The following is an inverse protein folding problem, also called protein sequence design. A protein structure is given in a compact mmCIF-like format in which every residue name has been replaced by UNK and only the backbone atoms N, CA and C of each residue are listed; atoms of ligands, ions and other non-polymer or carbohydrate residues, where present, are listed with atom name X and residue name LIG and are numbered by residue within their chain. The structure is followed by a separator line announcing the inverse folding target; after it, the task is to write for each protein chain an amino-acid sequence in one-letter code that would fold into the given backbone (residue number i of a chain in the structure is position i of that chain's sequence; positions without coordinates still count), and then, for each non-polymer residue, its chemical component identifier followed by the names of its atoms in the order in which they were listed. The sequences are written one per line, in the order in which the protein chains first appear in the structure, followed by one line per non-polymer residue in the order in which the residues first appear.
data_IF_684565504609
#
_entry.id   IF_684565504609
#
_cell.length_a   1.000
_cell.length_b   1.000
_cell.length_c   1.000
_cell.angle_alpha   90.00
_cell.angle_beta   90.00
_cell.angle_gamma   90.00
#
_symmetry.space_group_name_H-M   'P 1'
#
loop_
_entity.id
_entity.type
_entity.pdbx_description
1 polymer ?
#
# COMPACT_ATOMS: atom_id res chain seq x y z
N UNK A 1 28.27 -28.16 6.42
CA UNK A 1 27.96 -28.03 4.96
C UNK A 1 26.67 -28.10 4.87
N UNK A 2 25.61 -27.40 5.24
CA UNK A 2 25.67 -25.82 4.11
C UNK A 2 24.56 -26.25 2.96
N UNK A 3 23.05 -26.28 3.45
CA UNK A 3 22.34 -26.64 2.58
C UNK A 3 22.11 -25.06 2.15
N UNK A 4 22.18 -25.30 0.74
CA UNK A 4 21.60 -24.10 -0.65
C UNK A 4 20.11 -24.16 -0.81
N UNK A 5 19.48 -23.59 0.02
CA UNK A 5 18.03 -23.60 -0.33
C UNK A 5 18.17 -22.41 -1.65
N UNK A 6 17.55 -23.04 -2.52
CA UNK A 6 17.12 -22.34 -3.88
C UNK A 6 15.66 -21.74 -3.81
N UNK A 7 15.58 -20.46 -3.41
CA UNK A 7 14.42 -20.27 -3.32
C UNK A 7 13.59 -20.11 -4.70
N UNK A 8 12.77 -20.75 -5.02
CA UNK A 8 12.06 -20.75 -6.49
C UNK A 8 12.37 -20.25 -7.63
N UNK A 9 12.55 -20.58 -8.53
CA UNK A 9 12.63 -19.76 -10.22
C UNK A 9 11.12 -19.27 -10.01
N UNK A 10 10.87 -18.47 -9.41
CA UNK A 10 9.18 -17.40 -9.99
C UNK A 10 9.31 -17.02 -11.72
N UNK A 11 9.25 -18.38 -12.41
CA UNK A 11 9.16 -18.21 -13.72
C UNK A 11 7.88 -16.98 -14.14
N UNK A 12 8.33 -15.71 -13.48
CA UNK A 12 7.22 -14.43 -13.62
C UNK A 12 7.14 -14.66 -15.33
N UNK A 13 6.06 -14.97 -15.63
CA UNK A 13 5.80 -14.82 -17.04
C UNK A 13 5.52 -13.28 -17.48
N UNK A 14 6.54 -12.93 -18.48
CA UNK A 14 6.67 -11.47 -18.52
C UNK A 14 5.06 -10.41 -18.86
N UNK A 15 4.87 -9.81 -18.05
CA UNK A 15 3.71 -9.23 -18.03
C UNK A 15 3.62 -8.11 -19.13
N UNK A 16 3.19 -8.43 -19.93
CA UNK A 16 3.18 -7.53 -21.12
C UNK A 16 1.82 -6.89 -20.75
N UNK A 17 2.50 -5.69 -20.20
CA UNK A 17 1.83 -3.97 -20.02
C UNK A 17 1.52 -3.91 -20.92
N UNK A 18 0.61 -3.76 -21.64
CA UNK A 18 0.21 -2.35 -22.74
C UNK A 18 0.23 -1.42 -22.09
N UNK A 19 0.83 -0.37 -22.82
CA UNK A 19 0.66 1.22 -22.01
C UNK A 19 -0.78 1.40 -22.51
N UNK A 20 -1.22 1.57 -21.54
CA UNK A 20 -3.14 2.06 -21.06
C UNK A 20 -2.70 3.24 -22.28
N UNK A 21 -3.86 3.91 -23.52
CA UNK A 21 -3.66 5.40 -23.61
C UNK A 21 -4.18 6.37 -22.73
N UNK A 22 -3.62 6.53 -21.95
CA UNK A 22 -3.70 7.60 -21.04
C UNK A 22 -4.21 8.64 -21.22
N UNK A 23 -3.35 8.90 -22.24
CA UNK A 23 -3.84 10.32 -22.89
C UNK A 23 -5.94 10.57 -23.98
N UNK A 24 -6.05 9.37 -24.18
CA UNK A 24 -7.17 9.61 -24.56
C UNK A 24 -8.18 9.00 -23.98
N UNK A 25 -7.96 8.48 -22.62
CA UNK A 25 -8.84 8.39 -21.37
C UNK A 25 -9.02 9.71 -20.23
N UNK A 26 -7.90 10.57 -20.71
CA UNK A 26 -7.99 12.06 -20.11
C UNK A 26 -8.34 13.08 -20.65
N UNK A 27 -8.29 12.79 -22.12
CA UNK A 27 -9.31 13.14 -23.02
C UNK A 27 -10.59 13.12 -22.68
N UNK A 28 -11.02 12.26 -22.66
CA UNK A 28 -12.62 11.30 -22.49
C UNK A 28 -12.72 11.55 -20.99
N UNK A 29 -12.56 11.99 -19.86
CA UNK A 29 -12.51 12.07 -18.92
C UNK A 29 -13.19 13.78 -18.74
N UNK A 30 -12.46 14.62 -19.47
CA UNK A 30 -11.96 15.99 -19.38
C UNK A 30 -13.85 16.33 -20.20
N UNK A 31 -14.48 15.55 -20.92
CA UNK A 31 -15.60 15.39 -21.22
C UNK A 31 -16.31 15.31 -19.65
N UNK A 32 -16.22 15.27 -19.02
CA UNK A 32 -17.21 14.52 -18.06
C UNK A 32 -17.43 15.73 -17.04
N UNK A 33 -18.08 17.21 -17.38
CA UNK A 33 -18.26 18.14 -16.38
C UNK A 33 -19.96 17.97 -15.85
N UNK A 34 -19.76 19.11 -14.99
CA UNK A 34 -21.05 19.57 -13.80
C UNK A 34 -21.33 18.96 -13.21
N UNK A 35 -22.84 18.49 -13.53
CA UNK A 35 -23.58 17.20 -13.29
C UNK A 35 -23.36 16.10 -13.32
N UNK A 36 -22.21 15.28 -14.57
CA UNK A 36 -21.85 14.01 -14.95
C UNK A 36 -20.74 13.65 -13.88
N UNK A 37 -19.79 14.86 -13.80
CA UNK A 37 -18.39 14.77 -12.94
C UNK A 37 -18.92 13.87 -11.29
N UNK A 38 -20.39 14.97 -11.02
CA UNK A 38 -20.44 14.45 -10.11
C UNK A 38 -21.14 13.02 -9.02
N UNK A 39 -21.76 12.79 -10.30
CA UNK A 39 -22.56 11.43 -10.78
C UNK A 39 -21.73 10.74 -10.50
N UNK A 40 -21.05 10.66 -11.58
CA UNK A 40 -19.35 9.60 -11.36
C UNK A 40 -18.67 9.74 -9.78
N UNK A 41 -18.11 10.94 -9.46
CA UNK A 41 -17.52 10.78 -7.95
C UNK A 41 -18.55 10.53 -7.21
N UNK A 42 -19.84 10.20 -7.09
CA UNK A 42 -20.50 9.76 -6.24
C UNK A 42 -20.73 8.11 -6.30
N UNK A 43 -20.61 7.93 -7.70
CA UNK A 43 -20.75 6.32 -7.87
C UNK A 43 -18.98 5.77 -7.69
N UNK A 44 -17.88 6.38 -7.89
CA UNK A 44 -16.85 6.09 -8.60
C UNK A 44 -15.86 6.81 -7.29
N UNK A 45 -16.02 8.04 -6.89
CA UNK A 45 -14.89 8.13 -6.17
C UNK A 45 -14.01 8.95 -6.81
N UNK A 46 -12.79 9.34 -6.48
CA UNK A 46 -11.97 10.02 -7.00
C UNK A 46 -11.19 9.21 -7.85
N UNK A 47 -11.70 8.10 -8.65
CA UNK A 47 -10.78 7.11 -9.86
C UNK A 47 -10.50 8.25 -10.96
N UNK A 48 -10.89 9.37 -11.10
CA UNK A 48 -10.59 10.41 -11.98
C UNK A 48 -9.12 11.36 -11.77
N UNK A 49 -8.56 11.07 -10.37
CA UNK A 49 -8.25 11.70 -9.95
C UNK A 49 -6.68 10.88 -9.93
N UNK A 50 -6.92 9.68 -9.98
CA UNK A 50 -5.55 8.48 -10.05
C UNK A 50 -5.03 9.05 -11.67
N UNK A 51 -6.05 9.32 -12.54
CA UNK A 51 -5.43 9.77 -13.71
C UNK A 51 -4.71 10.60 -13.84
N UNK A 52 -4.63 11.53 -13.07
CA UNK A 52 -3.92 13.01 -12.86
C UNK A 52 -2.40 12.75 -11.85
N UNK A 53 -1.89 11.52 -11.73
CA UNK A 53 -0.94 11.23 -10.56
C UNK A 53 0.15 11.28 -11.26
N UNK A 54 1.22 11.75 -11.19
CA UNK A 54 2.40 11.50 -11.90
C UNK A 54 2.89 10.38 -11.57
N UNK A 55 2.70 9.06 -12.46
CA UNK A 55 3.76 7.57 -11.94
C UNK A 55 4.80 7.97 -13.14
N UNK A 56 5.96 6.84 -12.24
CA UNK A 56 7.39 6.47 -13.15
C UNK A 56 6.70 5.21 -13.55
N UNK A 57 6.41 5.19 -15.33
CA UNK A 57 6.14 3.90 -15.87
C UNK A 57 6.93 2.61 -15.61
N UNK A 58 8.34 2.85 -15.25
CA UNK A 58 9.08 1.55 -14.93
C UNK A 58 8.88 1.21 -14.03
N UNK A 59 9.04 1.83 -12.87
CA UNK A 59 8.37 1.52 -11.66
C UNK A 59 7.13 0.51 -11.45
N UNK A 60 6.09 1.25 -12.02
CA UNK A 60 4.91 0.16 -11.91
C UNK A 60 4.89 -0.81 -12.84
N UNK A 61 6.11 -0.77 -13.92
CA UNK A 61 6.21 -2.01 -14.98
C UNK A 61 7.18 -3.14 -13.87
N UNK A 62 7.92 -2.88 -13.15
CA UNK A 62 8.32 -3.61 -11.71
C UNK A 62 7.50 -4.36 -11.09
N UNK A 63 6.67 -3.29 -10.48
CA UNK A 63 6.20 -3.73 -9.68
C UNK A 63 4.89 -4.78 -10.14
N UNK A 64 4.40 -4.43 -11.29
CA UNK A 64 3.53 -5.54 -12.00
C UNK A 64 4.31 -6.79 -11.77
N UNK A 65 5.42 -7.06 -12.00
CA UNK A 65 5.99 -8.39 -11.93
C UNK A 65 6.23 -9.29 -11.24
N UNK A 66 5.92 -8.90 -9.76
CA UNK A 66 5.63 -8.60 -8.26
C UNK A 66 4.03 -9.24 -8.18
N UNK A 67 2.92 -8.47 -8.85
CA UNK A 67 1.53 -8.64 -8.49
C UNK A 67 1.05 -10.91 -8.66
N UNK A 68 0.94 -11.13 -7.48
CA UNK A 68 0.32 -12.23 -7.43
C UNK A 68 -1.11 -12.19 -7.38
N UNK A 69 -1.98 -12.85 -8.56
CA UNK A 69 -3.28 -12.54 -8.85
C UNK A 69 -4.01 -13.24 -7.85
N UNK A 70 -3.91 -14.65 -7.33
CA UNK A 70 -4.68 -15.37 -6.70
C UNK A 70 -4.88 -14.55 -5.07
N UNK A 71 -3.78 -14.01 -4.93
CA UNK A 71 -3.65 -13.42 -3.24
C UNK A 71 -4.02 -11.69 -3.64
N UNK A 72 -4.01 -11.10 -4.86
CA UNK A 72 -4.48 -9.64 -4.96
C UNK A 72 -3.41 -8.62 -4.18
N UNK A 73 -1.82 -9.22 -3.81
CA UNK A 73 -1.49 -8.29 -3.81
C UNK A 73 -0.20 -8.25 -4.30
N UNK A 74 0.90 -7.48 -4.10
CA UNK A 74 2.69 -7.58 -4.55
C UNK A 74 3.11 -8.30 -3.42
N UNK A 75 3.76 -9.49 -4.12
CA UNK A 75 4.39 -10.64 -3.28
C UNK A 75 6.17 -9.99 -3.58
N UNK A 76 6.64 -9.91 -2.87
CA UNK A 76 8.22 -9.64 -2.86
C UNK A 76 8.71 -10.76 -1.96
N UNK A 77 10.07 -11.07 -1.63
CA UNK A 77 10.76 -12.32 -1.23
C UNK A 77 10.10 -12.16 0.93
N UNK A 78 10.22 -10.81 0.98
CA UNK A 78 10.30 -10.66 2.74
C UNK A 78 9.65 -10.14 3.01
N UNK A 79 8.56 -9.68 2.38
CA UNK A 79 7.21 -8.54 2.41
C UNK A 79 6.16 -8.72 1.04
N UNK A 80 4.96 -8.16 2.03
CA UNK A 80 3.85 -8.39 0.83
C UNK A 80 3.28 -7.01 0.65
N UNK A 81 3.16 -6.03 -0.61
CA UNK A 81 2.68 -4.65 -0.60
C UNK A 81 1.50 -5.21 -0.89
N UNK A 82 -0.06 -4.67 0.04
CA UNK A 82 -1.21 -4.60 -0.82
C UNK A 82 -1.59 -2.84 0.41
N UNK A 83 -2.41 -2.27 -0.68
CA UNK A 83 -3.13 -1.12 0.21
C UNK A 83 -4.04 -1.56 1.33
N UNK A 84 -3.62 -0.80 2.35
CA UNK A 84 -4.53 -0.94 3.30
C UNK A 84 -6.22 -0.72 3.07
N UNK A 85 -7.42 -1.02 3.74
CA UNK A 85 -8.47 -0.47 3.27
C UNK A 85 -8.83 0.69 3.45
N UNK A 86 -7.90 1.46 4.13
CA UNK A 86 -8.14 2.87 4.29
C UNK A 86 -7.02 3.48 3.04
N UNK A 87 -5.96 2.98 2.74
CA UNK A 87 -5.57 3.83 1.29
C UNK A 87 -6.46 3.63 0.20
N UNK A 88 -7.17 2.22 0.30
CA UNK A 88 -7.96 2.25 -1.17
C UNK A 88 -9.56 3.31 -0.79
N UNK A 89 -9.61 3.20 0.93
CA UNK A 89 -10.89 4.78 1.23
C UNK A 89 -10.53 6.11 0.50
N UNK A 90 -9.29 6.27 1.16
CA UNK A 90 -8.26 7.66 0.46
C UNK A 90 -8.00 7.53 -1.09
N UNK A 91 -7.27 6.65 -1.83
CA UNK A 91 -7.61 6.71 -3.04
C UNK A 91 -8.92 6.69 -3.72
N UNK A 92 -9.90 6.09 -3.20
CA UNK A 92 -11.25 5.88 -4.38
C UNK A 92 -12.13 7.37 -3.40
N UNK A 93 -11.55 8.00 -2.45
CA UNK A 93 -12.53 9.03 -1.85
C UNK A 93 -13.94 8.30 -1.48
N UNK A 94 -14.07 6.92 -1.08
CA UNK A 94 -15.93 6.45 -0.52
C UNK A 94 -14.94 5.79 0.61
N UNK A 95 -16.07 5.94 1.27
CA UNK A 95 -15.91 5.10 2.65
C UNK A 95 -16.35 3.58 2.11
N UNK A 96 -15.51 2.78 2.27
CA UNK A 96 -15.51 0.92 2.33
C UNK A 96 -15.42 0.53 3.67
N UNK A 97 -15.64 0.94 4.82
CA UNK A 97 -16.14 0.19 5.94
C UNK A 97 -16.38 1.34 6.73
N UNK A 98 -17.41 0.61 7.93
CA UNK A 98 -18.21 1.96 8.36
C UNK A 98 -17.45 1.68 9.71
N UNK A 99 -16.37 1.44 9.67
CA UNK A 99 -15.19 1.28 11.32
C UNK A 99 -14.17 2.90 10.76
N UNK A 100 -13.72 3.53 11.57
CA UNK A 100 -13.13 4.57 11.94
C UNK A 100 -11.62 4.39 11.14
N UNK A 101 -11.59 5.08 9.83
CA UNK A 101 -10.42 4.55 9.18
C UNK A 101 -8.88 4.90 9.95
N UNK A 102 -8.30 3.52 10.46
CA UNK A 102 -6.84 3.85 10.21
C UNK A 102 -6.52 4.55 8.97
N UNK A 103 -6.08 5.81 9.53
CA UNK A 103 -5.42 6.93 8.77
C UNK A 103 -4.07 6.47 9.38
N UNK A 104 -3.00 6.51 7.99
CA UNK A 104 -1.73 6.60 8.83
C UNK A 104 -1.07 7.90 9.05
N UNK A 105 -1.63 8.36 10.70
CA UNK A 105 -0.98 9.36 10.50
C UNK A 105 0.43 9.42 10.50
N UNK A 106 0.70 10.59 9.48
CA UNK A 106 2.17 10.91 9.39
C UNK A 106 3.09 10.95 10.93
N UNK A 107 2.10 11.33 11.78
CA UNK A 107 2.98 10.45 13.29
C UNK A 107 3.00 9.36 13.16
N UNK A 108 3.91 8.88 13.93
CA UNK A 108 4.32 7.44 14.16
C UNK A 108 3.53 7.59 15.37
N UNK A 109 2.61 6.77 15.49
CA UNK A 109 1.92 6.06 16.83
C UNK A 109 2.27 6.40 18.15
N UNK A 110 2.14 6.70 19.12
CA UNK A 110 2.90 7.20 20.64
C UNK A 110 2.86 5.49 21.09
N UNK A 111 4.29 5.55 21.69
CA UNK A 111 4.84 3.85 22.43
C UNK A 111 3.37 3.24 23.51
N UNK A 112 2.08 4.05 24.15
CA UNK A 112 1.45 3.85 25.07
C UNK A 112 0.00 3.61 23.75
N UNK A 113 0.51 3.85 22.55
CA UNK A 113 -0.83 3.10 21.76
C UNK A 113 -0.30 1.77 21.05
N UNK A 114 1.15 1.86 21.21
CA UNK A 114 1.40 0.39 20.90
C UNK A 114 1.52 -0.33 21.90
N UNK A 115 1.46 -0.34 23.12
CA UNK A 115 1.85 -1.26 24.02
C UNK A 115 1.05 -2.01 24.27
N UNK A 116 -0.22 -1.68 24.49
CA UNK A 116 -1.51 -2.58 24.64
C UNK A 116 -1.65 -3.45 23.63
N UNK A 117 -1.37 -3.23 22.38
CA UNK A 117 -1.59 -4.06 20.87
C UNK A 117 -0.22 -4.84 20.75
N UNK A 118 0.61 -4.96 21.47
CA UNK A 118 1.32 -5.90 21.34
C UNK A 118 1.56 -6.81 22.89
N UNK A 119 0.19 -6.09 23.46
CA UNK A 119 0.25 -7.21 24.98
C UNK A 119 1.80 -6.84 26.01
N UNK A 120 2.06 -5.86 25.97
CA UNK A 120 3.37 -5.40 26.93
C UNK A 120 2.94 -4.31 27.49
N UNK A 121 4.02 -3.92 28.32
CA UNK A 121 3.95 -2.60 28.69
C UNK A 121 4.65 -1.54 28.09
N UNK A 122 4.06 -0.12 28.18
CA UNK A 122 5.15 0.75 27.84
C UNK A 122 7.03 0.83 28.31
N UNK A 123 6.57 0.55 29.57
CA UNK A 123 8.11 0.31 30.34
C UNK A 123 9.10 -0.68 29.68
N UNK A 124 8.78 -1.62 28.99
CA UNK A 124 8.92 -3.24 28.75
C UNK A 124 9.27 -2.41 27.13
N UNK A 125 8.16 -1.75 26.17
CA UNK A 125 9.04 -1.43 24.82
C UNK A 125 10.31 -0.41 25.31
N UNK A 126 10.02 0.75 26.20
CA UNK A 126 10.97 1.59 26.58
C UNK A 126 12.48 1.00 26.69
N UNK A 127 12.55 -0.25 27.33
CA UNK A 127 13.63 -0.98 27.49
C UNK A 127 13.97 -1.68 26.19
N UNK A 128 13.33 -1.83 25.11
CA UNK A 128 13.33 -2.49 23.89
C UNK A 128 13.71 -1.63 22.48
N UNK A 129 12.58 -0.82 22.60
CA UNK A 129 12.92 0.64 21.79
C UNK A 129 14.81 0.78 21.36
N UNK A 130 14.58 1.12 20.00
CA UNK A 130 16.00 1.47 19.40
C UNK A 130 15.60 2.75 18.50
N UNK A 131 16.60 3.58 18.95
CA UNK A 131 16.80 4.83 17.87
C UNK A 131 17.93 4.34 16.86
N UNK A 132 17.05 4.61 15.26
CA UNK A 132 18.26 4.66 14.34
C UNK A 132 18.17 5.62 13.45
N UNK A 133 18.99 6.64 13.16
CA UNK A 133 18.85 7.55 12.06
C UNK A 133 17.57 8.60 12.82
N UNK A 134 17.61 8.81 13.79
CA UNK A 134 16.22 9.95 14.41
C UNK A 134 15.05 9.04 14.60
N UNK A 135 15.14 8.10 14.49
CA UNK A 135 13.41 7.45 14.10
C UNK A 135 13.68 6.21 15.22
N UNK A 136 12.86 6.12 16.31
CA UNK A 136 12.54 4.84 17.37
C UNK A 136 11.79 4.17 16.22
N UNK A 137 11.96 2.37 17.06
CA UNK A 137 11.72 1.67 16.60
C UNK A 137 11.83 0.42 17.27
N UNK A 138 11.20 -0.70 17.28
CA UNK A 138 11.02 -1.61 18.17
C UNK A 138 12.11 -2.64 16.87
N UNK A 139 13.12 -3.67 17.44
CA UNK A 139 14.06 -4.67 16.61
C UNK A 139 13.16 -5.82 16.40
N UNK A 140 12.90 -6.18 14.90
CA UNK A 140 12.39 -6.86 14.26
C UNK A 140 12.84 -8.23 15.14
N UNK A 141 13.86 -8.87 15.93
CA UNK A 141 14.04 -9.66 16.75
C UNK A 141 13.09 -9.94 18.13
N UNK A 142 12.51 -8.63 18.31
CA UNK A 142 11.44 -8.66 19.71
C UNK A 142 10.23 -8.81 18.67
N UNK A 143 9.60 -8.58 17.51
CA UNK A 143 8.47 -9.12 17.10
C UNK A 143 8.39 -9.87 16.94
N UNK A 144 8.94 -10.74 16.62
CA UNK A 144 9.33 -12.45 15.77
C UNK A 144 10.04 -13.66 17.17
N UNK A 145 8.97 -13.17 18.22
CA UNK A 145 8.78 -13.86 19.35
C UNK A 145 7.63 -15.03 19.13
#
# INVERSE_FOLDING_TARGET
MGTKYILGAKIGYPVQVRTPNLHTIRNISSYLKGQWRRTFEKMHGNLLQILEIETQPEALEALVQYYDAPARCFTFRDFQMAPTLEEYERLLGLPLAESGSYFHQDQTPSWGTIAPLLKVSEEEIARVKKNRNGSEGLPRAYLEK
#
